data_IF_040875019056
#
_entry.id   IF_040875019056
#
_cell.length_a   1.000
_cell.length_b   1.000
_cell.length_c   1.000
_cell.angle_alpha   90.00
_cell.angle_beta   90.00
_cell.angle_gamma   90.00
#
_symmetry.space_group_name_H-M   'P 1'
#
loop_
_entity.id
_entity.type
_entity.pdbx_description
1 polymer ?
#
# COMPACT_ATOMS: atom_id res chain seq x y z
N UNK A 1 20.26 4.08 -53.95
CA UNK A 1 18.73 4.48 -53.42
C UNK A 1 17.43 3.69 -51.99
N UNK A 2 18.34 3.54 -50.91
CA UNK A 2 17.51 2.58 -50.24
C UNK A 2 16.37 3.44 -49.63
N UNK A 3 15.14 3.34 -49.62
CA UNK A 3 14.18 4.42 -48.78
C UNK A 3 13.76 3.22 -47.21
N UNK A 4 13.78 4.30 -46.31
CA UNK A 4 13.80 3.66 -44.82
C UNK A 4 12.84 3.30 -44.59
N UNK A 5 12.34 2.21 -43.73
CA UNK A 5 11.22 1.51 -43.08
C UNK A 5 10.69 2.24 -42.36
N UNK A 6 9.81 3.04 -42.25
CA UNK A 6 8.15 3.10 -41.01
C UNK A 6 8.51 2.35 -39.71
N UNK A 7 9.05 2.84 -39.10
CA UNK A 7 8.52 2.25 -37.41
C UNK A 7 7.45 2.19 -36.87
N UNK A 8 6.35 1.21 -36.52
CA UNK A 8 5.07 2.00 -35.75
C UNK A 8 5.59 2.07 -34.10
N UNK A 9 5.00 3.31 -34.33
CA UNK A 9 4.69 3.79 -32.22
C UNK A 9 4.03 2.84 -31.39
N UNK A 10 4.83 2.12 -30.40
CA UNK A 10 3.57 1.76 -29.69
C UNK A 10 3.80 2.37 -28.16
N UNK A 11 2.22 2.87 -28.23
CA UNK A 11 2.02 3.19 -26.81
C UNK A 11 2.39 2.76 -25.33
N UNK A 12 3.36 3.26 -24.81
CA UNK A 12 2.79 2.60 -23.31
C UNK A 12 1.88 3.23 -22.48
N UNK A 13 1.14 2.08 -22.27
CA UNK A 13 0.27 2.09 -20.92
C UNK A 13 1.12 1.68 -19.82
N UNK A 14 1.05 3.39 -19.05
CA UNK A 14 1.09 3.30 -17.79
C UNK A 14 0.37 2.52 -16.94
N UNK A 15 0.72 1.33 -16.51
CA UNK A 15 -0.19 0.76 -15.58
C UNK A 15 0.21 0.77 -14.08
N UNK A 16 -0.39 1.53 -13.12
CA UNK A 16 -0.23 2.09 -11.84
C UNK A 16 -1.67 1.51 -11.36
N UNK A 17 -1.32 -0.01 -10.91
CA UNK A 17 -2.39 -0.60 -10.41
C UNK A 17 -2.82 -0.18 -9.08
N UNK A 18 -3.83 -0.14 -8.86
CA UNK A 18 -5.21 0.28 -7.84
C UNK A 18 -5.66 -1.08 -7.53
N UNK A 19 -5.12 -1.67 -6.24
CA UNK A 19 -6.20 -2.75 -6.23
C UNK A 19 -7.35 -2.22 -4.88
N UNK A 20 -8.48 -2.39 -5.60
CA UNK A 20 -9.44 -2.29 -4.66
C UNK A 20 -10.59 -3.66 -4.49
N UNK A 21 -11.09 -3.78 -3.02
CA UNK A 21 -11.49 -4.79 -2.61
C UNK A 21 -13.06 -4.28 -2.96
N UNK A 22 -14.14 -4.96 -3.73
CA UNK A 22 -15.16 -5.06 -3.57
C UNK A 22 -16.34 -5.72 -2.67
N UNK A 23 -17.32 -4.92 -2.07
CA UNK A 23 -18.23 -5.51 -0.79
C UNK A 23 -19.18 -6.22 -1.81
N UNK A 24 -19.27 -7.26 -1.32
CA UNK A 24 -21.01 -7.97 -1.57
C UNK A 24 -22.09 -7.88 -0.80
N UNK A 25 -23.09 -7.84 -1.50
CA UNK A 25 -24.12 -7.21 -1.22
C UNK A 25 -25.20 -8.65 -0.33
N UNK A 26 -24.90 -8.79 1.11
CA UNK A 26 -25.90 -9.88 0.99
C UNK A 26 -27.09 -9.57 1.81
N UNK A 27 -28.10 -10.24 1.08
CA UNK A 27 -29.73 -9.82 1.49
C UNK A 27 -30.48 -10.42 2.64
N UNK A 28 -31.09 -9.28 3.06
CA UNK A 28 -31.56 -9.20 4.73
C UNK A 28 -32.34 -10.62 4.99
N UNK A 29 -32.50 -11.04 5.62
CA UNK A 29 -33.85 -12.29 6.38
C UNK A 29 -34.90 -11.31 7.07
N UNK A 30 -35.87 -11.64 7.16
CA UNK A 30 -37.02 -11.14 7.77
C UNK A 30 -37.12 -10.85 9.20
N UNK A 31 -37.65 -9.99 9.78
CA UNK A 31 -37.93 -9.33 11.16
C UNK A 31 -38.74 -10.34 12.00
N UNK A 32 -37.36 -11.13 12.54
CA UNK A 32 -37.68 -12.18 13.96
C UNK A 32 -37.35 -11.02 15.29
N UNK A 33 -38.24 -10.65 15.80
CA UNK A 33 -38.41 -9.71 17.21
C UNK A 33 -37.22 -10.73 18.32
N UNK A 34 -36.02 -10.38 18.52
CA UNK A 34 -34.87 -10.80 19.40
C UNK A 34 -35.36 -9.28 20.74
N UNK A 35 -35.60 -9.75 22.07
CA UNK A 35 -35.52 -8.70 22.81
C UNK A 35 -34.04 -8.85 23.32
N UNK A 36 -32.96 -8.56 22.57
CA UNK A 36 -31.74 -8.72 22.95
C UNK A 36 -30.99 -7.45 24.02
N UNK A 37 -30.65 -7.16 24.68
CA UNK A 37 -30.18 -5.81 25.71
C UNK A 37 -28.91 -5.86 24.23
N UNK A 38 -28.87 -4.63 24.42
CA UNK A 38 -27.90 -4.18 23.76
C UNK A 38 -26.47 -3.75 24.51
N UNK A 39 -25.75 -4.55 24.62
CA UNK A 39 -24.64 -4.37 24.98
C UNK A 39 -23.55 -3.32 24.67
N UNK A 40 -23.80 -2.21 25.11
CA UNK A 40 -22.71 -0.84 24.33
C UNK A 40 -21.93 -1.43 24.14
N UNK A 41 -21.43 -1.39 23.13
CA UNK A 41 -20.23 -1.82 22.68
C UNK A 41 -19.10 -0.60 23.09
N UNK A 42 -18.47 -0.63 23.27
CA UNK A 42 -16.97 0.27 24.18
C UNK A 42 -16.81 0.73 23.00
N UNK A 43 -16.57 2.17 23.24
CA UNK A 43 -15.76 3.21 22.10
C UNK A 43 -14.55 2.65 21.72
N UNK A 44 -14.01 2.53 20.58
CA UNK A 44 -12.93 2.35 20.17
C UNK A 44 -11.62 2.72 20.93
N UNK A 45 -10.48 2.42 21.13
CA UNK A 45 -9.60 3.23 21.83
C UNK A 45 -8.85 4.10 20.93
N UNK A 46 -8.46 5.58 21.11
CA UNK A 46 -7.50 6.21 20.57
C UNK A 46 -6.76 6.22 19.85
N UNK A 47 -6.31 6.65 18.53
CA UNK A 47 -4.82 5.96 17.99
C UNK A 47 -3.79 5.99 18.60
N UNK A 48 -3.37 6.97 19.70
CA UNK A 48 -2.05 6.74 20.09
C UNK A 48 -1.94 5.64 21.25
N UNK A 49 -3.35 5.09 21.57
CA UNK A 49 -3.17 4.14 22.82
C UNK A 49 -3.07 2.77 21.93
N UNK A 50 -3.58 2.99 20.62
CA UNK A 50 -3.28 1.50 19.87
C UNK A 50 -2.16 1.34 19.54
N UNK A 51 -1.44 2.73 18.79
CA UNK A 51 0.23 2.71 18.42
C UNK A 51 0.98 2.49 19.74
N UNK A 52 0.59 2.72 21.07
CA UNK A 52 1.42 2.01 22.13
C UNK A 52 1.40 0.52 22.24
N UNK A 53 -0.34 0.27 22.45
CA UNK A 53 -0.32 -1.31 22.01
C UNK A 53 0.17 -2.26 21.22
N UNK A 54 0.75 -1.37 19.87
CA UNK A 54 1.92 -2.22 18.70
C UNK A 54 3.00 -1.98 19.15
N UNK A 55 3.57 -1.60 20.43
CA UNK A 55 4.96 -1.58 20.41
C UNK A 55 5.30 -2.29 21.86
N UNK A 56 6.51 -2.70 21.48
CA UNK A 56 7.64 -2.69 21.19
C UNK A 56 7.68 -3.53 19.26
N UNK A 57 7.87 -2.59 18.41
CA UNK A 57 7.96 -3.71 16.78
C UNK A 57 9.52 -2.91 15.86
N UNK A 58 10.12 -3.65 15.89
CA UNK A 58 10.97 -3.10 14.64
C UNK A 58 10.43 -2.36 13.43
N UNK A 59 9.64 -2.69 12.97
CA UNK A 59 8.92 -2.29 11.97
C UNK A 59 7.11 -2.53 11.86
N UNK A 60 6.90 -1.16 12.05
CA UNK A 60 5.21 -0.91 12.04
C UNK A 60 4.95 -0.80 10.68
N UNK A 61 4.11 -1.23 9.99
CA UNK A 61 2.99 -1.37 8.91
C UNK A 61 2.01 -0.95 8.87
N UNK A 62 1.96 0.16 8.08
CA UNK A 62 0.28 1.01 7.84
C UNK A 62 -0.39 1.12 6.71
N UNK A 63 -1.29 -0.20 6.50
CA UNK A 63 -1.62 -0.44 5.71
C UNK A 63 -3.23 0.51 5.35
N UNK A 64 -2.62 1.02 4.32
CA UNK A 64 -4.41 1.86 3.46
C UNK A 64 -4.86 1.00 2.07
N UNK A 65 -5.83 1.88 2.03
CA UNK A 65 -6.40 2.28 0.68
C UNK A 65 -5.94 4.03 0.76
N UNK A 66 -5.32 4.04 -0.85
CA UNK A 66 -4.60 5.21 -1.20
C UNK A 66 -5.42 5.95 -1.39
N UNK A 67 -6.65 6.46 -1.46
CA UNK A 67 -7.69 7.17 -2.15
C UNK A 67 -8.59 7.62 -0.90
N UNK A 68 -8.27 7.42 0.09
CA UNK A 68 -8.51 7.34 1.87
C UNK A 68 -8.21 8.42 2.73
N UNK A 69 -8.59 9.83 2.28
CA UNK A 69 -7.88 10.89 2.76
C UNK A 69 -7.62 10.83 4.73
N UNK A 70 -8.40 10.19 5.11
CA UNK A 70 -8.64 9.84 6.44
C UNK A 70 -6.95 8.83 6.91
N UNK A 71 -6.96 7.83 5.88
CA UNK A 71 -5.72 7.18 6.39
C UNK A 71 -4.59 7.95 6.43
N UNK A 72 -3.95 8.80 5.14
CA UNK A 72 -2.73 9.39 5.45
C UNK A 72 -2.83 10.05 6.61
N UNK A 73 -4.05 11.13 7.43
CA UNK A 73 -4.13 11.50 8.33
C UNK A 73 -3.43 10.81 9.47
N UNK A 74 -3.90 9.40 9.78
CA UNK A 74 -3.45 8.39 10.92
C UNK A 74 -2.39 7.98 10.55
N UNK A 75 -1.73 8.33 9.46
CA UNK A 75 -0.27 7.79 9.36
C UNK A 75 0.63 9.02 9.35
N UNK A 76 0.53 10.24 9.40
CA UNK A 76 0.70 11.23 9.61
C UNK A 76 0.98 11.71 11.41
N UNK A 77 -0.22 11.18 11.85
CA UNK A 77 -0.23 11.55 12.99
C UNK A 77 0.79 9.68 13.79
N UNK A 78 0.77 8.98 13.12
CA UNK A 78 1.49 8.11 14.00
C UNK A 78 3.63 8.56 13.27
N UNK A 79 3.60 9.01 12.38
CA UNK A 79 4.85 9.89 12.61
C UNK A 79 4.80 10.68 13.21
N UNK A 80 4.53 11.67 13.75
CA UNK A 80 4.26 12.73 14.36
C UNK A 80 4.52 12.21 16.33
N UNK A 81 3.74 11.19 16.65
CA UNK A 81 3.68 10.89 17.69
C UNK A 81 4.97 10.02 17.83
N UNK A 82 5.68 8.87 16.96
CA UNK A 82 6.72 8.15 17.48
C UNK A 82 7.85 8.96 17.17
N UNK A 83 7.85 9.94 16.13
CA UNK A 83 9.17 11.40 16.45
C UNK A 83 9.26 11.90 17.63
N UNK A 84 7.88 12.66 18.42
CA UNK A 84 8.29 13.26 19.59
C UNK A 84 8.96 11.95 20.36
N UNK A 85 9.07 11.48 20.84
CA UNK A 85 9.69 10.03 21.64
C UNK A 85 10.97 9.22 20.91
N UNK A 86 11.14 10.12 19.93
CA UNK A 86 12.54 9.77 19.48
C UNK A 86 12.40 7.98 19.22
N UNK A 87 11.42 7.88 18.71
CA UNK A 87 11.31 6.56 18.68
C UNK A 87 11.01 5.75 17.00
N UNK A 88 11.05 6.81 16.24
CA UNK A 88 11.11 7.01 14.95
C UNK A 88 12.27 6.61 13.67
N UNK A 89 12.65 5.69 13.41
CA UNK A 89 13.93 5.06 12.29
C UNK A 89 13.94 5.86 11.52
N UNK A 90 12.51 5.90 10.66
CA UNK A 90 12.76 6.47 9.25
C UNK A 90 10.79 6.17 8.76
N UNK A 91 10.85 6.55 7.92
CA UNK A 91 9.64 6.16 7.71
C UNK A 91 9.84 5.93 5.74
N UNK A 92 9.43 4.20 5.43
CA UNK A 92 9.33 3.40 4.03
C UNK A 92 7.72 4.00 3.66
N UNK A 93 7.98 4.30 2.23
CA UNK A 93 6.99 4.34 1.50
C UNK A 93 6.55 3.87 0.10
N UNK A 94 5.27 3.06 0.01
CA UNK A 94 5.21 2.74 -1.02
C UNK A 94 5.31 3.59 -2.54
N UNK A 95 4.93 4.64 -1.96
CA UNK A 95 4.70 5.99 -3.25
C UNK A 95 6.11 6.21 -4.19
N UNK A 96 7.02 6.18 -3.32
CA UNK A 96 8.80 6.36 -3.93
C UNK A 96 9.18 5.28 -4.28
N UNK A 97 10.29 4.98 -5.00
CA UNK A 97 10.72 4.12 -5.37
C UNK A 97 12.21 3.84 -4.99
N UNK A 98 12.44 2.85 -4.22
CA UNK A 98 14.08 2.60 -3.64
C UNK A 98 14.70 3.16 -4.11
N UNK A 99 15.87 3.77 -3.39
CA UNK A 99 17.31 4.30 -4.17
C UNK A 99 16.90 6.20 -3.66
N UNK A 100 15.74 6.42 -3.29
CA UNK A 100 15.04 8.05 -3.30
C UNK A 100 14.84 8.10 -1.93
N UNK A 101 15.53 9.14 -1.49
CA UNK A 101 15.08 9.43 0.31
C UNK A 101 15.57 10.88 0.65
N UNK A 102 15.24 11.21 1.65
CA UNK A 102 15.28 12.61 2.21
C UNK A 102 16.55 12.61 3.05
N UNK A 103 17.40 11.87 3.42
CA UNK A 103 18.14 11.54 4.34
C UNK A 103 19.42 13.05 4.63
N UNK A 104 19.68 13.22 2.82
CA UNK A 104 20.40 14.47 3.15
C UNK A 104 19.84 15.54 3.40
N UNK A 105 18.32 15.94 3.77
CA UNK A 105 17.73 17.07 4.02
C UNK A 105 17.79 17.79 5.55
N UNK A 106 17.91 18.84 5.14
CA UNK A 106 17.88 19.76 6.90
C UNK A 106 16.20 19.56 6.99
N UNK A 107 16.05 20.05 8.30
CA UNK A 107 14.56 19.77 9.21
C UNK A 107 14.08 20.98 8.40
N UNK A 108 13.73 22.04 8.40
CA UNK A 108 13.49 23.17 7.36
C UNK A 108 13.53 22.96 5.96
N UNK A 109 13.73 21.67 4.80
CA UNK A 109 13.82 21.50 3.64
C UNK A 109 12.05 21.95 3.09
N UNK A 110 11.98 22.20 2.07
CA UNK A 110 11.07 22.82 1.39
C UNK A 110 10.42 21.56 0.59
N UNK A 111 9.03 21.11 0.64
CA UNK A 111 7.92 20.31 -0.10
C UNK A 111 8.45 20.32 -1.27
N UNK A 112 8.98 21.10 -1.79
CA UNK A 112 9.87 20.75 -3.31
C UNK A 112 11.00 19.75 -3.03
N UNK A 113 11.66 20.21 -2.20
CA UNK A 113 13.28 19.10 -2.08
C UNK A 113 13.11 18.37 -1.62
N UNK A 114 11.51 18.12 -1.13
CA UNK A 114 11.08 16.55 -0.63
C UNK A 114 11.35 15.93 -1.86
N UNK A 115 9.90 16.04 -2.52
CA UNK A 115 9.35 15.86 -3.83
C UNK A 115 11.09 15.31 -4.63
N UNK A 116 11.94 16.38 -5.07
CA UNK A 116 12.61 16.33 -5.84
C UNK A 116 13.88 15.11 -4.84
N UNK A 117 14.12 15.16 -3.98
CA UNK A 117 14.91 13.85 -3.43
C UNK A 117 14.14 12.85 -3.24
N UNK A 118 12.56 12.70 -3.57
CA UNK A 118 12.07 10.99 -3.05
C UNK A 118 11.93 10.94 -4.46
N UNK A 119 12.25 11.36 -6.08
CA UNK A 119 11.60 11.37 -6.85
C UNK A 119 10.01 11.39 -7.30
N UNK A 120 9.12 11.89 -6.46
CA UNK A 120 8.17 11.68 -6.21
C UNK A 120 7.38 12.27 -7.37
N UNK A 121 6.34 11.20 -8.08
CA UNK A 121 5.36 10.85 -9.33
C UNK A 121 4.03 11.76 -8.88
N UNK A 122 3.57 12.67 -8.94
CA UNK A 122 2.60 13.87 -8.48
C UNK A 122 1.30 13.25 -8.94
N UNK A 123 1.82 13.07 -10.33
CA UNK A 123 0.56 12.16 -11.32
C UNK A 123 0.02 10.94 -10.55
N UNK A 124 0.93 9.99 -10.41
CA UNK A 124 0.58 8.57 -9.85
C UNK A 124 -0.15 8.80 -8.35
N UNK A 125 1.02 9.47 -7.28
CA UNK A 125 0.58 9.81 -6.12
C UNK A 125 0.22 11.21 -5.60
N UNK A 126 -0.73 12.04 -5.84
CA UNK A 126 -1.09 13.39 -5.34
C UNK A 126 -0.42 13.85 -4.16
N UNK A 127 0.94 14.37 -4.10
CA UNK A 127 1.47 15.21 -3.36
C UNK A 127 1.16 15.88 -2.10
N UNK A 128 -0.79 16.11 -2.73
CA UNK A 128 -1.56 16.75 -1.55
C UNK A 128 -2.17 16.08 -0.52
N UNK A 129 -1.95 14.56 -0.76
CA UNK A 129 -2.35 13.60 -0.18
C UNK A 129 -1.23 12.98 1.08
N UNK A 130 -0.16 12.73 0.23
CA UNK A 130 1.01 12.52 0.99
C UNK A 130 1.98 13.61 1.62
N UNK A 131 2.55 14.64 1.04
CA UNK A 131 2.86 15.40 1.83
C UNK A 131 3.00 15.84 3.05
N UNK A 132 2.17 15.65 3.78
CA UNK A 132 2.15 15.81 5.26
C UNK A 132 2.56 15.06 5.72
N UNK A 133 2.55 13.72 5.31
CA UNK A 133 2.79 12.49 5.80
C UNK A 133 4.54 12.82 6.13
N UNK A 134 5.08 13.01 4.92
CA UNK A 134 7.17 12.90 4.01
C UNK A 134 7.12 14.73 5.10
N UNK A 135 6.59 15.22 5.44
CA UNK A 135 7.03 16.72 5.52
C UNK A 135 7.16 16.50 7.43
N UNK A 136 5.97 15.91 7.75
CA UNK A 136 6.08 15.53 9.31
C UNK A 136 7.61 14.88 9.66
N UNK A 137 7.89 14.00 8.85
CA UNK A 137 8.70 12.97 9.23
C UNK A 137 10.01 13.92 8.88
N UNK A 138 10.00 14.85 7.63
CA UNK A 138 11.39 15.97 7.62
C UNK A 138 11.54 16.56 8.72
N UNK A 139 10.49 17.49 9.73
CA UNK A 139 10.64 18.39 10.13
C UNK A 139 10.95 18.18 11.46
N UNK A 140 10.99 16.60 11.94
CA UNK A 140 11.52 15.49 12.52
C UNK A 140 12.86 15.44 12.75
N UNK A 141 13.62 15.67 11.23
CA UNK A 141 14.84 14.98 11.17
C UNK A 141 14.93 13.90 10.57
N UNK A 142 13.79 12.61 10.47
CA UNK A 142 13.89 11.53 10.15
C UNK A 142 13.57 11.41 8.91
N UNK A 143 14.48 10.25 8.51
CA UNK A 143 14.23 9.95 7.17
C UNK A 143 13.25 9.45 6.33
N UNK A 144 12.69 10.00 5.28
CA UNK A 144 11.82 9.19 4.56
C UNK A 144 12.54 8.12 3.36
N UNK A 145 12.10 7.48 2.89
CA UNK A 145 12.57 6.12 2.11
C UNK A 145 11.66 6.05 1.03
N UNK A 146 12.04 5.66 -0.41
CA UNK A 146 11.25 5.25 -1.25
C UNK A 146 11.60 3.13 -0.73
N UNK A 147 10.25 2.90 -0.93
CA UNK A 147 10.32 1.40 -0.94
C UNK A 147 10.05 0.42 -2.10
N UNK A 148 9.47 1.06 -3.13
CA UNK A 148 8.95 0.52 -4.20
C UNK A 148 10.03 -0.67 -4.94
N UNK A 149 9.37 -1.01 -5.86
CA UNK A 149 10.39 -1.76 -6.71
C UNK A 149 10.33 -0.60 -7.80
N UNK A 150 12.04 -0.07 -8.02
CA UNK A 150 11.90 0.73 -9.44
C UNK A 150 10.91 0.43 -10.55
N UNK A 151 10.91 1.13 -11.19
CA UNK A 151 9.88 0.97 -12.61
C UNK A 151 10.66 0.47 -13.83
N UNK A 152 12.23 0.76 -13.84
CA UNK A 152 12.92 0.09 -14.40
C UNK A 152 13.29 -1.36 -14.58
N UNK A 153 13.00 -1.82 -12.67
CA UNK A 153 13.42 -3.18 -12.77
C UNK A 153 11.93 -4.11 -13.25
N UNK A 154 10.26 -3.60 -12.95
CA UNK A 154 9.38 -4.27 -13.32
C UNK A 154 9.59 -5.21 -14.32
N UNK A 155 9.81 -4.93 -15.31
CA UNK A 155 10.05 -6.00 -16.45
C UNK A 155 10.86 -6.95 -16.18
N UNK A 156 12.03 -6.92 -15.52
CA UNK A 156 12.75 -8.24 -15.18
C UNK A 156 11.61 -8.83 -13.95
N UNK A 157 10.85 -7.98 -13.06
CA UNK A 157 10.35 -8.68 -12.45
C UNK A 157 9.36 -9.95 -12.99
N UNK A 158 8.74 -9.44 -13.75
CA UNK A 158 7.81 -10.14 -14.71
C UNK A 158 8.49 -11.73 -14.78
N UNK A 159 9.54 -11.68 -15.32
CA UNK A 159 10.59 -12.74 -16.10
C UNK A 159 10.51 -13.82 -14.52
N UNK A 160 11.18 -13.18 -13.75
CA UNK A 160 11.62 -14.03 -12.78
C UNK A 160 10.55 -14.94 -11.46
N UNK A 161 10.63 -16.32 -12.62
CA UNK A 161 9.81 -17.07 -12.33
C UNK A 161 10.02 -17.64 -10.52
N UNK A 162 11.24 -17.15 -9.80
CA UNK A 162 11.35 -17.99 -8.64
C UNK A 162 10.47 -17.66 -7.21
N UNK A 163 9.84 -15.84 -8.03
CA UNK A 163 8.78 -15.27 -7.30
C UNK A 163 7.43 -16.54 -7.02
N UNK A 164 6.88 -17.30 -8.33
CA UNK A 164 5.70 -18.10 -8.23
C UNK A 164 6.07 -19.17 -7.04
N UNK A 165 7.43 -19.24 -6.32
CA UNK A 165 6.96 -20.11 -5.13
C UNK A 165 7.46 -19.77 -3.43
N UNK A 166 7.94 -18.25 -3.87
CA UNK A 166 7.90 -17.30 -2.55
C UNK A 166 6.56 -17.72 -2.12
N UNK A 167 5.37 -17.63 -2.44
CA UNK A 167 3.76 -17.65 -1.19
C UNK A 167 4.07 -19.29 -1.21
N UNK A 168 2.95 -19.66 -0.07
CA UNK A 168 2.45 -20.66 -0.43
C UNK A 168 1.34 -20.79 -1.11
N UNK A 169 0.87 -22.14 -1.60
CA UNK A 169 0.19 -21.86 -2.98
C UNK A 169 -1.67 -21.28 -2.29
N UNK A 170 -2.28 -21.50 -1.58
CA UNK A 170 -3.40 -20.80 -0.71
C UNK A 170 -3.01 -19.24 -1.07
N UNK A 171 -2.12 -18.57 -0.42
CA UNK A 171 -1.59 -17.26 -0.58
C UNK A 171 -1.32 -16.62 -1.65
N UNK A 172 -0.56 -17.49 -2.56
CA UNK A 172 -0.49 -17.02 -3.87
C UNK A 172 -1.57 -16.94 -4.97
N UNK A 173 -3.29 -18.00 -4.38
CA UNK A 173 -4.09 -18.10 -5.03
C UNK A 173 -5.13 -16.72 -4.65
N UNK A 174 -4.87 -16.62 -3.24
CA UNK A 174 -5.32 -15.25 -2.99
C UNK A 174 -4.79 -13.91 -3.70
N UNK A 175 -3.68 -14.05 -3.90
CA UNK A 175 -2.71 -12.83 -5.01
C UNK A 175 -3.53 -12.69 -5.99
N UNK A 176 -3.57 -13.83 -7.27
CA UNK A 176 -3.83 -13.92 -7.88
C UNK A 176 -5.73 -13.63 -8.06
N UNK A 177 -6.38 -13.98 -7.20
CA UNK A 177 -7.79 -13.14 -6.67
C UNK A 177 -7.88 -12.21 -6.49
N UNK A 178 -7.24 -11.81 -5.78
CA UNK A 178 -7.02 -9.99 -5.38
C UNK A 178 -6.58 -9.45 -6.71
N UNK A 179 -5.86 -9.93 -7.60
CA UNK A 179 -5.36 -9.03 -9.27
C UNK A 179 -6.54 -8.78 -9.99
N UNK A 180 -7.03 -10.10 -9.78
CA UNK A 180 -8.38 -9.81 -10.95
C UNK A 180 -9.45 -9.05 -10.38
N UNK A 181 -9.42 -9.35 -9.22
CA UNK A 181 -10.76 -8.38 -8.75
C UNK A 181 -9.98 -6.77 -8.44
N UNK A 182 -9.10 -6.49 -8.19
CA UNK A 182 -8.43 -5.13 -8.48
C UNK A 182 -8.50 -4.65 -9.81
N UNK A 183 -8.78 -5.21 -10.85
CA UNK A 183 -8.61 -5.31 -12.23
C UNK A 183 -9.91 -5.37 -12.86
N UNK A 184 -10.87 -5.74 -11.88
CA UNK A 184 -12.07 -5.30 -12.73
C UNK A 184 -12.59 -7.10 -13.33
N UNK A 185 -11.64 -7.73 -13.40
CA UNK A 185 -11.91 -9.00 -14.36
C UNK A 185 -11.36 -8.91 -15.69
N UNK A 186 -10.81 -7.99 -16.38
CA UNK A 186 -10.42 -7.08 -17.28
C UNK A 186 -8.79 -7.47 -17.73
N UNK A 187 -8.30 -7.52 -16.94
CA UNK A 187 -6.78 -8.18 -16.90
C UNK A 187 -6.97 -9.77 -17.87
N UNK A 188 -6.25 -10.15 -18.42
CA UNK A 188 -6.03 -11.36 -18.99
C UNK A 188 -5.59 -12.36 -18.57
N UNK A 189 -5.88 -13.56 -17.88
CA UNK A 189 -5.58 -14.58 -17.67
C UNK A 189 -3.90 -14.96 -17.30
N UNK A 190 -3.68 -14.59 -18.50
CA UNK A 190 -1.82 -14.86 -19.18
C UNK A 190 -1.28 -14.16 -18.19
N UNK A 191 -1.63 -12.61 -18.01
CA UNK A 191 -0.92 -11.62 -16.88
C UNK A 191 -0.99 -11.79 -15.54
N UNK A 192 -2.06 -12.43 -15.00
CA UNK A 192 -1.96 -12.68 -13.78
C UNK A 192 -0.79 -13.06 -13.11
N UNK A 193 0.01 -14.12 -13.40
CA UNK A 193 1.33 -14.46 -12.90
C UNK A 193 2.61 -13.45 -13.33
N UNK A 194 2.53 -12.68 -14.36
CA UNK A 194 3.70 -11.81 -14.43
C UNK A 194 3.37 -10.53 -13.30
N UNK A 195 1.94 -10.32 -13.21
CA UNK A 195 1.65 -9.24 -12.48
C UNK A 195 1.58 -9.54 -10.69
N UNK A 196 1.43 -10.82 -10.53
CA UNK A 196 1.81 -11.08 -9.17
C UNK A 196 3.10 -11.20 -8.36
N UNK A 197 4.05 -11.60 -9.68
CA UNK A 197 5.81 -11.41 -9.52
C UNK A 197 6.00 -10.19 -9.24
N UNK A 198 5.49 -8.90 -10.23
CA UNK A 198 5.87 -7.61 -10.01
C UNK A 198 5.65 -7.01 -8.54
N UNK A 199 4.15 -7.70 -7.66
CA UNK A 199 3.84 -7.61 -6.47
C UNK A 199 4.69 -8.16 -5.56
N UNK A 200 5.27 -9.31 -5.55
CA UNK A 200 5.79 -10.04 -4.53
C UNK A 200 7.24 -8.98 -5.08
N UNK A 201 7.70 -8.80 -5.84
CA UNK A 201 9.29 -7.81 -5.72
C UNK A 201 8.88 -6.31 -5.60
N UNK A 202 7.54 -6.28 -5.30
CA UNK A 202 7.21 -4.72 -4.54
C UNK A 202 7.41 -4.89 -3.18
N UNK A 203 6.75 -5.91 -3.03
CA UNK A 203 7.21 -6.71 -1.25
C UNK A 203 8.89 -6.39 -0.90
N UNK A 204 8.96 -7.58 -1.40
CA UNK A 204 10.64 -7.69 -1.05
C UNK A 204 11.49 -6.39 -1.38
N UNK A 205 11.38 -5.08 -2.25
CA UNK A 205 11.78 -4.02 -2.64
C UNK A 205 11.58 -3.27 -0.97
N UNK A 206 10.27 -3.33 -0.65
CA UNK A 206 9.94 -2.58 0.47
C UNK A 206 10.39 -3.24 2.06
N UNK A 207 10.75 -4.68 1.96
CA UNK A 207 10.88 -5.17 2.94
C UNK A 207 12.24 -4.95 3.25
N UNK A 208 12.93 -5.10 2.15
CA UNK A 208 14.49 -4.31 1.64
C UNK A 208 14.92 -3.32 2.73
N UNK A 209 14.28 -2.12 1.98
CA UNK A 209 14.52 -0.64 2.31
C UNK A 209 14.05 -0.54 3.88
N UNK A 210 12.96 -1.37 4.47
CA UNK A 210 12.75 -1.40 5.81
C UNK A 210 13.73 -1.97 7.20
N UNK A 211 14.31 -2.78 6.39
CA UNK A 211 15.11 -4.15 7.36
C UNK A 211 16.42 -2.96 7.07
N UNK A 212 17.49 -2.63 6.21
CA UNK A 212 18.32 -1.32 5.97
C UNK A 212 17.93 -0.19 6.99
N UNK A 213 16.76 -0.09 7.35
CA UNK A 213 16.49 1.62 7.85
C UNK A 213 15.92 0.97 9.76
N UNK A 214 16.26 -0.12 10.28
CA UNK A 214 16.17 -0.68 11.04
C UNK A 214 17.59 -0.06 12.18
N UNK A 215 16.66 0.14 13.51
CA UNK A 215 17.57 1.09 14.44
C UNK A 215 17.37 0.39 15.82
N UNK A 216 18.41 -0.21 16.21
CA UNK A 216 17.87 -0.53 18.26
C UNK A 216 17.02 0.58 19.17
N UNK A 217 15.86 0.00 19.78
CA UNK A 217 15.28 0.85 20.23
C UNK A 217 14.13 1.65 19.35
N UNK A 218 14.34 1.77 18.07
CA UNK A 218 13.72 2.64 17.17
C UNK A 218 12.63 1.72 16.55
N UNK A 219 11.62 2.10 15.88
CA UNK A 219 10.50 1.61 14.63
C UNK A 219 10.65 2.16 13.84
N UNK A 220 11.01 1.29 12.32
CA UNK A 220 10.88 1.87 10.67
C UNK A 220 8.99 1.63 11.01
N UNK A 221 8.75 2.88 10.00
CA UNK A 221 7.38 3.15 9.98
C UNK A 221 7.33 2.65 8.46
N UNK A 222 6.34 1.68 7.77
CA UNK A 222 6.33 1.39 6.73
C UNK A 222 4.34 1.95 6.42
N UNK A 223 4.56 2.57 5.32
CA UNK A 223 3.52 2.70 4.58
C UNK A 223 3.37 2.17 3.48
N UNK A 224 2.31 1.34 2.88
CA UNK A 224 1.36 0.69 2.26
C UNK A 224 0.55 1.25 1.58
N UNK A 225 -0.15 0.20 0.76
CA UNK A 225 -1.58 -0.31 -0.07
C UNK A 225 -1.43 -1.62 1.23
N UNK A 226 -3.29 -1.71 1.84
CA UNK A 226 -3.17 -2.64 2.26
C UNK A 226 -2.87 -4.25 2.05
N UNK A 227 -3.09 -4.32 0.86
CA UNK A 227 -2.41 -5.81 0.63
C UNK A 227 -1.45 -6.17 0.33
N UNK A 228 -0.08 -4.96 0.32
CA UNK A 228 0.94 -5.51 1.01
C UNK A 228 1.92 -5.49 2.39
N UNK A 229 1.12 -4.94 3.29
CA UNK A 229 0.84 -5.20 4.47
C UNK A 229 0.56 -6.50 5.21
N UNK A 230 -0.29 -7.24 4.20
CA UNK A 230 -1.01 -8.26 5.11
C UNK A 230 -0.03 -9.34 5.45
N UNK A 231 -0.32 -9.67 6.75
CA UNK A 231 0.91 -10.51 7.13
C UNK A 231 1.27 -12.10 6.47
N UNK A 232 0.40 -12.53 5.92
CA UNK A 232 0.28 -14.09 5.10
C UNK A 232 1.06 -14.04 3.67
N UNK A 233 0.68 -12.62 3.02
CA UNK A 233 1.09 -11.91 1.45
C UNK A 233 2.00 -11.27 1.46
N UNK A 234 2.18 -10.54 1.97
CA UNK A 234 2.90 -8.86 1.93
C UNK A 234 3.82 -9.16 2.15
N UNK A 235 4.95 -7.85 2.41
CA UNK A 235 6.09 -7.45 2.76
C UNK A 235 6.39 -8.46 3.93
N UNK A 236 5.41 -8.69 4.67
CA UNK A 236 5.91 -9.19 6.14
C UNK A 236 6.23 -10.86 5.60
N UNK A 237 6.36 -11.52 4.55
CA UNK A 237 7.05 -12.65 3.85
C UNK A 237 7.88 -12.41 3.77
N UNK A 238 8.66 -11.10 4.04
CA UNK A 238 10.32 -11.27 3.79
C UNK A 238 10.89 -10.97 4.92
N UNK A 239 10.59 -11.31 5.66
CA UNK A 239 11.02 -11.12 7.04
C UNK A 239 11.89 -12.21 7.39
N UNK A 240 13.54 -11.74 7.93
CA UNK A 240 14.05 -12.54 9.17
C UNK A 240 13.18 -13.01 10.09
N UNK A 241 13.51 -14.61 10.38
CA UNK A 241 12.74 -14.95 11.40
C UNK A 241 12.77 -14.20 12.57
N UNK A 242 13.95 -13.28 13.29
CA UNK A 242 14.09 -12.32 14.65
C UNK A 242 13.49 -11.39 14.47
N UNK A 243 12.90 -10.81 13.37
CA UNK A 243 12.01 -9.14 13.15
C UNK A 243 10.87 -9.70 13.55
N UNK A 244 10.87 -8.77 14.56
CA UNK A 244 9.42 -8.51 15.18
C UNK A 244 8.78 -7.25 14.20
N UNK A 245 8.03 -7.57 13.70
CA UNK A 245 6.66 -6.31 12.85
C UNK A 245 5.39 -6.85 13.16
N UNK A 246 4.70 -5.49 13.62
CA UNK A 246 3.02 -5.32 13.62
C UNK A 246 2.30 -4.87 12.61
N UNK A 247 1.34 -4.73 12.31
CA UNK A 247 0.19 -5.00 10.88
C UNK A 247 -0.97 -4.14 11.61
N UNK A 248 -1.22 -2.66 11.16
CA UNK A 248 -2.73 -1.81 11.71
C UNK A 248 -2.65 -1.53 10.03
N UNK A 249 -4.08 -1.95 9.99
CA UNK A 249 -4.88 -1.70 8.87
C UNK A 249 -5.61 -1.10 8.67
N UNK A 250 -6.12 0.26 7.86
CA UNK A 250 -6.80 1.22 7.67
C UNK A 250 -7.98 0.75 6.33
N UNK A 251 -9.17 0.61 6.91
CA UNK A 251 -10.35 0.43 6.47
C UNK A 251 -11.40 1.97 5.83
N UNK A 252 -11.81 2.07 5.30
CA UNK A 252 -12.90 3.31 5.35
C UNK A 252 -14.12 2.45 4.34
N UNK A 253 -15.07 2.53 5.72
CA UNK A 253 -16.26 1.64 5.94
C UNK A 253 -15.93 0.15 7.03
N UNK A 254 -17.14 -0.39 6.53
CA UNK A 254 -16.93 -2.21 6.96
C UNK A 254 -15.55 -2.76 6.81
N UNK A 255 -14.98 -3.10 7.17
CA UNK A 255 -14.12 -4.33 7.07
C UNK A 255 -14.61 -5.84 6.82
N UNK A 256 -13.50 -6.42 5.85
CA UNK A 256 -14.43 -7.46 5.69
C UNK A 256 -13.91 -8.72 6.81
N UNK A 257 -14.76 -9.74 7.61
CA UNK A 257 -14.31 -10.88 8.12
C UNK A 257 -12.93 -11.42 8.01
N UNK A 258 -12.51 -11.73 6.44
CA UNK A 258 -11.25 -12.05 6.32
C UNK A 258 -9.99 -11.67 7.13
N UNK A 259 -10.42 -10.30 7.51
CA UNK A 259 -8.79 -9.74 7.67
C UNK A 259 -8.12 -10.16 9.01
N UNK A 260 -9.22 -10.84 9.90
CA UNK A 260 -8.80 -10.99 11.19
C UNK A 260 -7.52 -11.87 11.25
N UNK A 261 -6.39 -12.16 11.09
CA UNK A 261 -5.40 -12.93 10.91
C UNK A 261 -4.32 -12.28 10.45
N UNK A 262 -4.80 -11.39 9.56
CA UNK A 262 -3.10 -10.89 8.93
C UNK A 262 -3.38 -9.31 9.25
N UNK A 263 -3.59 -8.93 10.04
CA UNK A 263 -3.48 -7.39 10.72
C UNK A 263 -3.78 -7.75 12.11
N UNK A 264 -2.63 -7.09 13.11
CA UNK A 264 -2.83 -6.81 14.07
C UNK A 264 -4.09 -6.40 14.80
N UNK A 265 -4.43 -4.84 14.30
CA UNK A 265 -5.32 -4.02 14.33
C UNK A 265 -6.18 -3.83 13.10
N UNK A 266 -7.39 -3.35 13.28
CA UNK A 266 -8.00 -3.38 11.80
C UNK A 266 -8.43 -1.67 12.15
N UNK A 267 -8.55 -0.90 11.87
CA UNK A 267 -8.93 0.79 11.99
C UNK A 267 -9.88 1.40 11.11
N UNK A 268 -11.26 1.51 11.55
CA UNK A 268 -12.21 1.82 10.50
C UNK A 268 -11.76 3.56 10.33
N UNK A 269 -12.19 4.02 9.38
CA UNK A 269 -12.53 5.08 8.75
C UNK A 269 -13.80 5.62 8.47
N UNK A 270 -14.77 6.70 8.11
CA UNK A 270 -15.80 6.98 7.63
C UNK A 270 -15.50 6.19 6.06
N UNK A 271 -16.34 5.94 5.45
CA UNK A 271 -16.99 5.14 4.10
C UNK A 271 -16.72 6.32 3.22
N UNK A 272 -15.64 5.73 2.36
CA UNK A 272 -15.31 6.63 0.84
C UNK A 272 -17.53 7.25 0.50
N UNK A 273 -17.34 8.08 -0.29
CA UNK A 273 -18.49 8.50 -1.24
C UNK A 273 -18.19 7.26 -2.05
N UNK A 274 -19.68 6.84 -2.70
CA UNK A 274 -19.69 5.38 -3.73
C UNK A 274 -19.02 6.07 -5.38
N UNK A 275 -18.32 5.38 -5.42
CA UNK A 275 -17.57 5.48 -7.07
C UNK A 275 -17.58 4.08 -7.36
N UNK A 276 -18.25 3.71 -8.90
CA UNK A 276 -18.05 2.91 -9.56
C UNK A 276 -16.53 3.00 -9.88
N UNK A 277 -15.56 2.38 -9.10
CA UNK A 277 -14.14 2.53 -9.81
C UNK A 277 -13.65 0.95 -10.97
N UNK A 278 -14.80 0.63 -11.52
CA UNK A 278 -14.77 -0.62 -12.59
C UNK A 278 -15.39 -0.12 -13.55
N UNK A 279 -16.46 0.47 -13.88
CA UNK A 279 -17.42 1.01 -14.58
C UNK A 279 -16.37 2.25 -14.84
N UNK A 280 -15.48 3.18 -14.44
CA UNK A 280 -14.55 3.93 -15.14
C UNK A 280 -13.54 3.11 -15.77
N UNK A 281 -13.06 2.21 -14.98
CA UNK A 281 -11.83 1.26 -15.21
C UNK A 281 -12.05 0.45 -16.78
N UNK A 282 -13.22 -0.03 -16.71
CA UNK A 282 -13.84 -0.68 -17.87
C UNK A 282 -14.15 0.61 -19.26
N UNK A 283 -14.57 1.96 -18.95
CA UNK A 283 -14.28 2.84 -19.92
C UNK A 283 -13.29 3.07 -20.59
N UNK A 284 -11.87 3.16 -19.69
CA UNK A 284 -10.97 3.45 -20.45
C UNK A 284 -10.10 2.27 -21.10
N UNK A 285 -10.57 0.93 -20.67
CA UNK A 285 -10.04 -0.29 -21.31
C UNK A 285 -10.71 -0.89 -22.78
N UNK A 286 -11.99 0.28 -22.92
CA UNK A 286 -12.73 -0.23 -24.57
C UNK A 286 -11.07 0.26 -25.21
N UNK A 287 -11.03 -0.25 -26.21
CA UNK A 287 -10.59 0.14 -27.83
C UNK A 287 -10.94 1.89 -27.99
N UNK A 288 -10.16 2.69 -28.62
CA UNK A 288 -10.88 3.51 -29.38
C UNK A 288 -11.76 3.53 -30.64
N UNK A 289 -13.06 2.77 -30.95
CA UNK A 289 -13.73 1.97 -31.80
C UNK A 289 -12.98 2.99 -32.97
N UNK A 290 -12.27 2.03 -34.18
CA UNK A 290 -11.94 2.92 -35.37
C UNK A 290 -13.61 3.61 -35.85
N UNK A 291 -13.21 4.13 -36.33
CA UNK A 291 -14.29 5.29 -36.84
C UNK A 291 -14.46 4.06 -38.09
N UNK A 292 -15.70 4.08 -38.77
CA UNK A 292 -16.02 3.35 -39.81
C UNK A 292 -15.70 4.25 -41.45
#
# INVERSE_FOLDING_TARGET
MQRPTRSPLRTWLALGGTLMALAGCAGAPPPGTLTGTLAATQPAPPWPDRLQALLPADVLLLGEQHDAPDHQRLQREAVLWLAARGQLAAVVLEMAESGYHTRALARDATEAQAQAALQWNDAAWPWKAYGPVVMAAVAAGVPVLGGNLPRAQMRAAMGETAWDQHLPAPALALQYQALRDGHCGLLPESQIPPMARIQIARDASMARTAQEALRPGQTVLLVAGGGHVLRGLGVPTHWPANLVSKVALTQAGKAPTAIKNDADTVINTPALPPRDACAELRAKWRPASSAP
#
